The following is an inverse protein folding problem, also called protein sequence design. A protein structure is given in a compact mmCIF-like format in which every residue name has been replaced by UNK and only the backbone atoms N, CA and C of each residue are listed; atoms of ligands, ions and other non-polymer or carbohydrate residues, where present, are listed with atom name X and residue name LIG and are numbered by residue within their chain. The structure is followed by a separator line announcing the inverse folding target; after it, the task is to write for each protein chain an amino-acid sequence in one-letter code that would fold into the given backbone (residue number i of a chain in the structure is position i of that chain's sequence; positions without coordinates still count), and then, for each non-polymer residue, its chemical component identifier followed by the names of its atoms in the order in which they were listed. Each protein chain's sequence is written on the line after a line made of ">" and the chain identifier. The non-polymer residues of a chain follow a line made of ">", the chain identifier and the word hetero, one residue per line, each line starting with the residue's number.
data_IF_127631968273
#
_entry.id   IF_127631968273
#
_cell.length_a   1.000
_cell.length_b   1.000
_cell.length_c   1.000
_cell.angle_alpha   90.00
_cell.angle_beta   90.00
_cell.angle_gamma   90.00
#
_symmetry.space_group_name_H-M   'P 1'
#
loop_
_entity.id
_entity.type
_entity.pdbx_description
1 polymer ?
#
# COMPACT_ATOMS: atom_id res chain seq x y z
N UNK A 1 -7.84 -3.68 8.82
CA UNK A 1 -7.89 -2.53 9.66
C UNK A 1 -6.05 -2.45 10.26
N UNK A 2 -5.55 -1.05 10.50
CA UNK A 2 -4.42 -0.89 10.87
C UNK A 2 -4.81 -0.34 12.29
N UNK A 3 -3.73 -0.56 13.10
CA UNK A 3 -3.26 -0.08 14.27
C UNK A 3 -1.89 0.77 14.75
N UNK A 4 -1.59 2.00 14.89
CA UNK A 4 -0.57 2.22 14.92
C UNK A 4 -0.31 3.26 16.66
N UNK A 5 1.04 2.84 17.11
CA UNK A 5 1.74 3.52 17.84
C UNK A 5 1.69 4.79 17.76
N UNK A 6 1.28 5.82 18.27
CA UNK A 6 0.98 7.59 18.36
C UNK A 6 2.44 7.78 18.55
N UNK A 7 3.06 7.52 18.51
CA UNK A 7 5.04 7.37 18.53
C UNK A 7 5.54 7.30 17.38
N UNK A 8 5.08 6.28 16.85
CA UNK A 8 5.23 5.96 15.44
C UNK A 8 5.02 6.62 14.48
N UNK A 9 4.06 7.11 14.62
CA UNK A 9 2.73 8.22 13.81
C UNK A 9 3.53 9.66 13.99
N UNK A 10 4.00 9.81 14.98
CA UNK A 10 4.75 11.19 14.64
C UNK A 10 5.70 11.19 14.33
N UNK A 11 6.63 10.24 14.39
CA UNK A 11 8.04 10.35 14.04
C UNK A 11 7.47 9.59 12.24
N UNK A 12 7.23 9.30 11.96
CA UNK A 12 7.10 8.63 10.30
C UNK A 12 5.82 9.75 9.68
N UNK A 13 4.84 10.01 10.16
CA UNK A 13 4.05 10.91 9.62
C UNK A 13 2.76 10.30 9.26
N UNK A 14 1.46 10.40 8.28
CA UNK A 14 1.09 9.93 7.83
C UNK A 14 0.86 9.41 6.18
N UNK A 15 -0.21 9.07 5.79
CA UNK A 15 -0.33 8.30 4.38
C UNK A 15 0.48 9.49 3.25
N UNK A 16 1.26 8.69 2.47
CA UNK A 16 1.84 9.96 0.87
C UNK A 16 0.53 9.65 0.45
N UNK A 17 0.27 11.64 0.04
CA UNK A 17 -0.83 11.43 -0.97
C UNK A 17 -0.76 11.35 -2.42
N UNK A 18 0.51 11.57 -2.60
CA UNK A 18 0.89 10.54 -3.87
C UNK A 18 -0.13 9.58 -4.23
N UNK A 19 -0.15 8.53 -2.65
CA UNK A 19 -0.89 7.32 -3.40
C UNK A 19 -2.50 7.27 -2.73
N UNK A 20 -3.63 7.19 -3.69
CA UNK A 20 -4.78 7.29 -3.45
C UNK A 20 -5.55 6.34 -3.45
N UNK A 21 -5.42 4.82 -3.57
CA UNK A 21 -5.85 3.49 -3.38
C UNK A 21 -4.47 2.40 -3.58
N UNK A 22 -4.92 1.62 -2.44
CA UNK A 22 -3.86 0.27 -2.70
C UNK A 22 -2.04 0.35 -2.24
N UNK A 23 -1.64 1.84 -2.69
CA UNK A 23 -0.12 1.41 -2.13
C UNK A 23 0.32 2.51 -0.97
N UNK A 24 -0.84 3.31 -0.48
CA UNK A 24 -0.92 3.85 0.91
C UNK A 24 -0.50 3.26 1.97
N UNK A 25 -0.93 1.97 2.48
CA UNK A 25 -0.74 1.07 3.16
C UNK A 25 0.62 0.24 3.15
N UNK A 26 1.01 -0.15 2.08
CA UNK A 26 1.90 -0.87 1.69
C UNK A 26 3.48 0.45 1.93
N UNK A 27 3.42 1.76 1.63
CA UNK A 27 4.37 2.28 1.88
C UNK A 27 4.58 2.58 3.32
N UNK A 28 3.08 3.51 3.80
CA UNK A 28 3.42 3.37 5.32
C UNK A 28 4.19 2.14 5.81
N UNK A 29 3.77 0.57 5.43
CA UNK A 29 4.53 -0.10 5.98
C UNK A 29 6.05 -0.30 6.14
N UNK A 30 6.51 0.16 4.73
CA UNK A 30 8.05 0.02 4.58
C UNK A 30 8.30 1.03 5.67
N UNK A 31 7.87 2.44 5.17
CA UNK A 31 8.67 3.48 6.09
C UNK A 31 8.66 3.17 7.68
N UNK A 32 7.84 2.52 7.93
CA UNK A 32 7.55 1.71 9.40
C UNK A 32 9.06 0.91 9.52
N UNK A 33 9.41 -0.11 8.50
CA UNK A 33 10.21 -0.87 8.50
C UNK A 33 11.68 -0.35 8.45
N UNK A 34 11.53 0.79 7.26
CA UNK A 34 12.97 2.00 7.28
C UNK A 34 13.36 2.65 9.11
N UNK A 35 12.54 2.99 9.52
CA UNK A 35 12.77 3.87 10.87
C UNK A 35 12.29 2.38 11.97
N UNK A 36 12.74 1.45 11.83
CA UNK A 36 13.22 0.34 12.68
C UNK A 36 11.31 -0.11 13.37
N UNK A 37 10.32 0.48 13.23
CA UNK A 37 9.00 0.01 13.88
C UNK A 37 8.54 -1.65 13.15
N UNK A 38 8.62 -2.65 13.98
CA UNK A 38 7.65 -3.32 13.28
C UNK A 38 6.73 -3.43 12.93
N UNK A 39 6.23 -4.27 11.82
CA UNK A 39 4.83 -4.27 11.57
C UNK A 39 4.51 -5.73 11.62
N UNK A 40 2.94 -6.16 12.32
CA UNK A 40 2.85 -7.65 12.75
C UNK A 40 1.29 -7.46 12.38
N UNK A 41 1.35 -8.78 12.16
CA UNK A 41 -0.05 -9.71 12.06
C UNK A 41 -0.58 -10.38 12.69
N UNK A 42 -1.83 -9.34 13.07
CA UNK A 42 -2.76 -10.04 14.69
C UNK A 42 -3.82 -10.95 14.00
N UNK A 43 -3.97 -12.24 14.15
CA UNK A 43 -4.56 -13.27 13.62
C UNK A 43 -6.43 -13.63 14.65
N UNK A 44 -5.65 -13.19 15.83
CA UNK A 44 -7.17 -13.44 17.33
C UNK A 44 -7.88 -12.01 17.01
N UNK A 45 -7.78 -11.02 16.18
CA UNK A 45 -8.61 -9.80 16.23
C UNK A 45 -9.15 -9.57 14.78
N UNK A 46 -10.07 -10.43 15.03
CA UNK A 46 -11.16 -10.40 13.21
C UNK A 46 -12.12 -9.06 13.25
N UNK A 47 -11.73 -8.39 12.02
CA UNK A 47 -12.77 -7.51 11.82
C UNK A 47 -13.77 -7.62 10.27
N UNK A 48 -14.80 -7.47 10.14
CA UNK A 48 -15.12 -7.59 8.89
C UNK A 48 -15.39 -6.39 8.29
N UNK A 49 -14.79 -6.78 6.77
CA UNK A 49 -15.11 -5.08 6.23
C UNK A 49 -15.99 -6.04 4.60
N UNK A 50 -17.42 -4.83 4.79
CA UNK A 50 -18.24 -5.21 3.20
C UNK A 50 -16.98 -4.72 2.32
N UNK A 51 -16.33 -5.79 1.49
CA UNK A 51 -15.85 -5.58 -0.18
C UNK A 51 -16.57 -4.54 -0.80
N UNK A 52 -16.10 -3.48 -1.15
CA UNK A 52 -16.64 -3.24 -3.09
C UNK A 52 -15.59 -3.39 -3.63
N UNK A 53 -16.04 -4.17 -4.80
CA UNK A 53 -14.61 -4.26 -5.85
C UNK A 53 -15.00 -3.05 -7.15
N UNK A 54 -14.80 -1.69 -6.60
CA UNK A 54 -14.97 -0.68 -7.53
C UNK A 54 -14.04 -0.88 -9.16
N UNK A 55 -12.61 -1.17 -8.64
CA UNK A 55 -11.60 -1.05 -9.54
C UNK A 55 -11.84 -2.16 -10.80
N UNK A 56 -12.57 -3.14 -10.02
CA UNK A 56 -12.39 -4.58 -10.83
C UNK A 56 -13.49 -4.24 -11.44
N UNK A 57 -14.31 -4.12 -12.06
CA UNK A 57 -15.69 -3.96 -12.45
C UNK A 57 -15.38 -4.59 -14.12
N UNK A 58 -14.56 -4.16 -14.49
CA UNK A 58 -14.29 -4.16 -15.87
C UNK A 58 -13.00 -5.34 -16.39
N UNK A 59 -13.67 -6.37 -16.72
CA UNK A 59 -12.55 -7.42 -17.02
C UNK A 59 -11.42 -7.03 -18.21
N UNK A 60 -10.29 -7.77 -18.07
CA UNK A 60 -9.28 -6.93 -19.09
C UNK A 60 -8.62 -5.88 -18.22
N UNK A 61 -7.28 -5.87 -18.68
CA UNK A 61 -6.23 -5.05 -17.99
C UNK A 61 -6.58 -3.86 -19.30
N UNK A 62 -6.76 -3.91 -20.62
CA UNK A 62 -6.82 -3.09 -21.48
C UNK A 62 -8.08 -2.32 -21.04
N UNK A 63 -9.10 -3.28 -20.77
CA UNK A 63 -10.32 -2.38 -20.80
C UNK A 63 -10.61 -1.39 -19.65
N UNK A 64 -10.05 -2.42 -18.84
CA UNK A 64 -10.05 -1.46 -17.39
C UNK A 64 -8.95 -0.37 -17.11
N UNK A 65 -8.32 -0.09 -17.49
CA UNK A 65 -7.39 0.79 -17.85
C UNK A 65 -8.23 2.18 -18.81
N UNK A 66 -8.90 1.95 -20.11
CA UNK A 66 -9.49 2.50 -20.64
C UNK A 66 -10.72 2.86 -20.28
N UNK A 67 -11.61 2.10 -19.53
CA UNK A 67 -13.21 2.42 -19.16
C UNK A 67 -13.68 2.88 -17.71
N UNK A 68 -12.45 2.45 -16.80
CA UNK A 68 -12.51 2.70 -15.43
C UNK A 68 -11.44 3.87 -14.58
N UNK A 69 -12.16 4.42 -14.10
CA UNK A 69 -11.10 5.81 -14.08
C UNK A 69 -10.25 5.43 -12.71
N UNK A 70 -11.01 4.21 -12.10
CA UNK A 70 -10.37 3.96 -10.80
C UNK A 70 -9.27 2.78 -10.90
N UNK A 71 -9.45 2.16 -11.80
CA UNK A 71 -8.41 1.07 -12.61
C UNK A 71 -7.11 2.31 -13.15
N UNK A 72 -7.09 3.62 -13.75
CA UNK A 72 -6.36 4.18 -14.02
C UNK A 72 -5.48 4.95 -13.03
N UNK A 73 -6.48 5.15 -11.79
CA UNK A 73 -6.00 5.95 -10.58
C UNK A 73 -5.15 4.84 -9.85
N UNK A 74 -5.57 3.00 -9.71
CA UNK A 74 -4.78 2.19 -9.66
C UNK A 74 -3.08 2.29 -10.44
N UNK A 75 -3.83 2.33 -11.46
CA UNK A 75 -2.07 2.02 -11.81
C UNK A 75 -1.39 3.17 -11.69
N UNK A 76 -1.98 4.94 -11.67
CA UNK A 76 -0.83 5.78 -11.61
C UNK A 76 0.00 5.75 -10.00
N UNK A 77 -0.92 5.01 -8.78
CA UNK A 77 -0.57 4.87 -7.50
C UNK A 77 0.36 3.69 -7.81
N UNK A 78 0.17 2.42 -8.87
CA UNK A 78 1.24 1.53 -8.73
C UNK A 78 2.59 2.28 -9.43
N UNK A 79 2.52 2.81 -10.40
CA UNK A 79 3.68 3.49 -10.92
C UNK A 79 4.22 4.76 -10.33
N UNK A 80 3.78 5.45 -9.28
CA UNK A 80 4.40 5.92 -8.37
C UNK A 80 4.72 5.50 -7.04
N UNK A 81 4.11 4.66 -6.88
CA UNK A 81 4.90 3.57 -5.69
C UNK A 81 6.32 3.08 -6.40
N UNK A 82 6.14 2.31 -7.67
CA UNK A 82 7.36 1.75 -8.02
C UNK A 82 8.58 2.50 -8.55
N UNK A 83 8.21 4.12 -8.68
CA UNK A 83 8.81 4.71 -8.96
C UNK A 83 9.83 5.77 -7.80
N UNK A 84 8.91 6.01 -6.79
CA UNK A 84 9.33 5.94 -5.16
C UNK A 84 10.42 5.12 -4.42
N UNK A 85 10.24 3.60 -5.01
CA UNK A 85 11.03 2.72 -4.38
C UNK A 85 12.10 1.99 -5.14
N UNK A 86 12.35 3.00 -6.26
CA UNK A 86 12.85 1.98 -7.25
C UNK A 86 14.55 2.04 -6.94
N UNK A 87 15.12 0.57 -6.99
CA UNK A 87 16.49 0.45 -6.39
C UNK A 87 16.21 -0.08 -5.01
N UNK A 88 15.59 -0.08 -4.39
CA UNK A 88 15.50 -0.76 -3.03
C UNK A 88 15.34 -1.93 -2.75
N UNK A 89 16.31 -2.99 -2.81
CA UNK A 89 16.65 -4.34 -2.34
C UNK A 89 17.04 -5.07 -1.02
N UNK A 90 17.12 -4.06 0.42
CA UNK A 90 17.35 -3.83 0.88
C UNK A 90 16.56 -5.49 1.71
N UNK A 91 15.23 -5.58 1.48
CA UNK A 91 14.66 -7.00 1.85
C UNK A 91 14.75 -8.12 1.28
N UNK A 92 15.15 -8.05 0.04
CA UNK A 92 14.95 -9.26 -1.11
C UNK A 92 16.82 -10.26 -1.50
N UNK A 93 17.31 -8.81 0.01
CA UNK A 93 18.87 -9.96 -0.20
C UNK A 93 18.63 -11.18 0.91
N UNK A 94 18.45 -12.10 -0.09
CA UNK A 94 18.90 -13.65 0.57
C UNK A 94 20.19 -13.22 1.79
N UNK A 95 19.71 -13.67 2.71
CA UNK A 95 21.19 -13.64 3.94
C UNK A 95 21.51 -14.87 3.63
N UNK A 96 22.93 -15.43 3.20
CA UNK A 96 23.28 -16.68 3.46
C UNK A 96 23.17 -17.70 4.61
#
# INVERSE_FOLDING_TARGET
>A
AMFVRGTAYKEIGGFDDRFFMYFEDIDWSLRMWEAHWPVYYTHDIVLTHIHGKGSAKVPGVINALLKNKLARIHFKSWLQYMWKWRGNNKYYKIRP
#
